data_IF_511302677946
#
_entry.id   IF_511302677946
#
_cell.length_a   1.000
_cell.length_b   1.000
_cell.length_c   1.000
_cell.angle_alpha   90.00
_cell.angle_beta   90.00
_cell.angle_gamma   90.00
#
_symmetry.space_group_name_H-M   'P 1'
#
loop_
_entity.id
_entity.type
_entity.pdbx_description
1 polymer ?
#
# COMPACT_ATOMS: atom_id res chain seq x y z
N UNK A 1 9.37 -11.41 -8.00
CA UNK A 1 8.64 -10.13 -7.95
C UNK A 1 7.49 -10.02 -7.29
N UNK A 2 6.65 -9.00 -6.70
CA UNK A 2 5.52 -9.22 -6.11
C UNK A 2 4.19 -8.67 -7.19
N UNK A 3 3.72 -9.04 -7.59
CA UNK A 3 2.10 -9.06 -8.47
C UNK A 3 1.51 -8.42 -7.25
N UNK A 4 0.72 -7.31 -8.03
CA UNK A 4 -0.75 -7.02 -6.92
C UNK A 4 -2.08 -8.27 -6.74
N UNK A 5 -2.16 -8.28 -5.62
CA UNK A 5 -3.29 -9.35 -5.36
C UNK A 5 -3.98 -8.91 -4.18
N UNK A 6 -5.10 -8.70 -4.66
CA UNK A 6 -6.62 -8.16 -3.91
C UNK A 6 -6.27 -8.68 -2.45
N UNK A 7 -6.39 -9.86 -2.25
CA UNK A 7 -6.46 -10.41 -0.93
C UNK A 7 -5.16 -9.79 -0.10
N UNK A 8 -3.81 -9.80 -0.71
CA UNK A 8 -3.10 -9.87 -0.18
C UNK A 8 -2.92 -8.13 -0.13
N UNK A 9 -3.23 -7.11 -0.49
CA UNK A 9 -3.38 -5.71 -0.40
C UNK A 9 -4.59 -5.50 0.61
N UNK A 10 -5.54 -6.32 0.54
CA UNK A 10 -6.50 -6.01 2.02
C UNK A 10 -5.91 -6.52 3.14
N UNK A 11 -5.10 -7.27 3.51
CA UNK A 11 -4.55 -8.17 4.52
C UNK A 11 -3.34 -6.65 5.17
N UNK A 12 -3.01 -6.36 4.29
CA UNK A 12 -1.80 -5.05 4.84
C UNK A 12 -2.44 -3.93 5.00
N UNK A 13 -3.46 -3.54 3.82
CA UNK A 13 -4.96 -2.73 4.60
C UNK A 13 -5.03 -2.49 6.11
N UNK A 14 -5.76 -3.81 6.41
CA UNK A 14 -6.58 -4.01 7.74
C UNK A 14 -5.88 -3.87 8.65
N UNK A 15 -4.20 -4.81 8.63
CA UNK A 15 -3.36 -4.90 9.72
C UNK A 15 -2.87 -3.08 10.06
N UNK A 16 -2.99 -2.23 9.24
CA UNK A 16 -2.77 -0.87 9.90
C UNK A 16 -3.80 -0.17 9.92
N UNK A 17 -4.96 -0.49 9.63
CA UNK A 17 -6.37 0.08 10.28
C UNK A 17 -6.52 -0.01 11.46
N UNK A 18 -6.28 -1.53 12.18
CA UNK A 18 -6.86 -1.75 13.04
C UNK A 18 -5.41 -1.42 14.38
N UNK A 19 -4.49 -1.04 14.03
CA UNK A 19 -3.69 -0.36 14.80
C UNK A 19 -4.38 0.64 15.68
N UNK A 20 -4.17 0.91 17.33
CA UNK A 20 -4.19 1.88 17.61
C UNK A 20 -4.71 3.23 17.09
N UNK A 21 -5.90 3.68 17.69
CA UNK A 21 -6.45 5.22 17.36
C UNK A 21 -5.16 6.16 17.49
N UNK A 22 -4.73 5.89 18.58
CA UNK A 22 -3.53 7.32 19.09
C UNK A 22 -2.06 7.18 17.84
N UNK A 23 -1.71 5.83 17.32
CA UNK A 23 -0.28 6.06 16.40
C UNK A 23 -0.76 6.56 14.92
N UNK A 24 -1.85 6.57 14.56
CA UNK A 24 -1.95 6.81 12.96
C UNK A 24 -2.72 8.11 13.22
N UNK A 25 -2.52 9.31 12.60
CA UNK A 25 -3.59 10.01 11.75
C UNK A 25 -4.68 10.26 11.33
N UNK A 26 -5.54 10.22 11.50
CA UNK A 26 -7.27 10.17 11.08
C UNK A 26 -7.06 10.27 9.46
N UNK A 27 -6.23 11.15 8.89
CA UNK A 27 -6.52 11.39 7.34
C UNK A 27 -6.04 10.21 6.88
N UNK A 28 -4.89 9.42 7.47
CA UNK A 28 -4.57 8.43 6.78
C UNK A 28 -5.75 7.07 6.96
N UNK A 29 -5.88 7.45 7.97
CA UNK A 29 -6.66 5.86 8.59
C UNK A 29 -8.06 6.06 7.18
N UNK A 30 -8.46 7.33 7.22
CA UNK A 30 -9.54 8.00 6.28
C UNK A 30 -8.87 7.36 4.71
N UNK A 31 -7.73 7.02 4.11
CA UNK A 31 -6.96 6.91 3.15
C UNK A 31 -7.20 5.53 2.94
N UNK A 32 -6.76 4.81 4.20
CA UNK A 32 -7.00 3.45 4.02
C UNK A 32 -8.08 2.89 3.98
N UNK A 33 -8.94 3.48 4.56
CA UNK A 33 -10.60 3.17 3.96
C UNK A 33 -11.36 3.04 3.07
N UNK A 34 -10.85 4.62 2.27
CA UNK A 34 -10.98 4.52 0.42
C UNK A 34 -10.53 4.09 -0.24
N UNK A 35 -9.01 3.33 0.12
CA UNK A 35 -8.22 2.44 -0.85
C UNK A 35 -8.81 1.32 -0.58
N UNK A 36 -9.43 0.55 0.45
CA UNK A 36 -9.66 -0.84 0.54
C UNK A 36 -11.03 -1.03 -0.03
N UNK A 37 -11.79 0.57 0.42
CA UNK A 37 -13.63 0.37 -0.81
C UNK A 37 -13.19 0.93 -2.28
N UNK A 38 -11.67 0.74 -2.94
CA UNK A 38 -11.44 0.95 -4.09
C UNK A 38 -11.41 -0.21 -4.91
N UNK A 39 -10.61 -1.20 -3.75
CA UNK A 39 -10.43 -2.51 -4.09
C UNK A 39 -10.99 -3.47 -5.18
N UNK A 40 -12.87 -3.33 -4.56
CA UNK A 40 -14.02 -3.61 -4.85
C UNK A 40 -14.35 -3.30 -6.41
N UNK A 41 -13.62 -1.95 -6.86
CA UNK A 41 -13.94 -1.47 -7.99
C UNK A 41 -12.70 -2.16 -8.99
N UNK A 42 -13.26 -1.84 -10.33
CA UNK A 42 -12.09 -2.54 -11.45
C UNK A 42 -11.14 -0.99 -11.81
N UNK A 43 -10.40 -0.65 -10.35
CA UNK A 43 -9.53 0.40 -10.51
C UNK A 43 -8.50 -0.50 -10.49
N UNK A 44 -7.25 0.00 -11.44
CA UNK A 44 -5.66 -1.09 -10.84
C UNK A 44 -4.99 -0.75 -9.66
N UNK A 45 -4.80 -2.00 -9.30
CA UNK A 45 -4.15 -1.88 -7.88
C UNK A 45 -2.86 -1.54 -8.31
N UNK A 46 -2.12 -1.42 -9.19
CA UNK A 46 -1.05 -0.55 -9.09
C UNK A 46 -0.80 0.90 -8.85
N UNK A 47 -1.77 1.15 -9.40
CA UNK A 47 -2.48 2.87 -9.49
C UNK A 47 -2.60 3.05 -7.82
N UNK A 48 -4.27 2.33 -7.42
CA UNK A 48 -4.25 2.45 -5.90
C UNK A 48 -2.87 2.31 -5.04
N UNK A 49 -1.77 1.49 -5.37
CA UNK A 49 -0.36 1.71 -4.50
C UNK A 49 0.41 2.49 -4.57
N UNK A 50 0.13 3.17 -6.14
CA UNK A 50 0.86 4.60 -5.87
C UNK A 50 0.50 5.60 -5.18
N UNK A 51 -0.92 6.03 -5.22
CA UNK A 51 -1.48 7.10 -4.44
C UNK A 51 -0.99 6.84 -3.00
N UNK A 52 -1.47 5.54 -2.57
CA UNK A 52 -1.80 5.41 -1.07
C UNK A 52 0.14 5.07 -0.87
N UNK A 53 0.73 5.15 -1.68
CA UNK A 53 2.70 4.70 -1.22
C UNK A 53 2.91 6.37 -0.48
N UNK A 54 2.30 7.35 -1.28
CA UNK A 54 2.88 8.96 -1.00
C UNK A 54 2.39 9.10 0.53
N UNK A 55 1.18 8.93 0.68
CA UNK A 55 0.42 9.17 2.09
C UNK A 55 1.08 8.20 2.97
N UNK A 56 1.11 7.21 2.91
CA UNK A 56 2.01 6.17 3.86
C UNK A 56 3.41 6.40 4.45
N UNK A 57 4.40 7.22 3.71
CA UNK A 57 5.76 7.64 3.44
C UNK A 57 5.77 8.70 4.11
N UNK A 58 5.01 9.61 3.80
CA UNK A 58 4.68 10.92 5.32
C UNK A 58 4.24 10.13 6.68
N UNK A 59 3.16 9.82 6.53
CA UNK A 59 3.28 9.14 8.31
C UNK A 59 4.46 8.58 8.27
N UNK A 60 5.27 7.79 7.82
CA UNK A 60 6.11 7.23 8.74
C UNK A 60 6.86 7.98 8.21
N UNK A 61 7.30 9.12 7.73
CA UNK A 61 8.12 9.76 7.91
C UNK A 61 8.13 11.03 9.18
N UNK A 62 6.71 11.38 9.65
CA UNK A 62 6.32 11.93 10.91
C UNK A 62 6.85 11.03 11.84
N UNK A 63 6.73 9.91 11.19
CA UNK A 63 6.92 8.72 12.81
C UNK A 63 8.05 8.49 13.15
N UNK A 64 9.10 8.52 12.49
CA UNK A 64 10.41 8.14 12.37
C UNK A 64 10.46 6.64 12.76
N UNK A 65 11.35 6.18 13.96
CA UNK A 65 11.43 5.53 14.58
C UNK A 65 10.16 4.76 15.37
N UNK A 66 9.03 5.36 16.08
CA UNK A 66 7.69 5.01 16.39
C UNK A 66 7.08 4.23 15.42
N UNK A 67 7.56 4.00 14.34
CA UNK A 67 6.56 3.34 13.18
C UNK A 67 6.23 2.47 13.57
N UNK A 68 4.89 1.85 14.10
CA UNK A 68 4.41 0.62 13.94
C UNK A 68 4.82 -0.30 12.52
N UNK A 69 5.03 -1.63 13.27
CA UNK A 69 5.71 -2.98 12.34
C UNK A 69 4.39 -2.66 11.08
N UNK A 70 3.40 -2.38 11.39
CA UNK A 70 2.08 -3.10 10.27
C UNK A 70 2.31 -1.78 9.32
N UNK A 71 2.78 -0.49 9.48
CA UNK A 71 3.17 0.90 8.66
C UNK A 71 3.91 0.48 7.75
N UNK A 72 5.32 -0.05 8.94
CA UNK A 72 6.73 -0.40 7.89
C UNK A 72 6.58 -1.74 7.21
N UNK A 73 5.57 -2.86 7.19
CA UNK A 73 5.08 -3.79 5.95
C UNK A 73 4.24 -2.96 5.28
N UNK A 74 3.07 -2.12 5.56
CA UNK A 74 2.35 -1.86 4.41
C UNK A 74 3.11 -1.07 3.11
N UNK A 75 4.37 -0.71 3.89
CA UNK A 75 4.86 0.56 2.88
C UNK A 75 5.79 -0.44 1.83
N UNK A 76 6.50 -1.18 2.58
CA UNK A 76 7.67 -2.60 2.14
C UNK A 76 6.82 -2.61 0.99
N UNK A 77 5.26 -3.51 1.46
CA UNK A 77 4.42 -4.13 0.10
C UNK A 77 4.64 -2.99 -0.72
N UNK A 78 3.82 -1.62 -0.57
CA UNK A 78 3.67 -0.66 -2.10
C UNK A 78 4.86 -0.36 -2.86
N UNK A 79 5.93 -0.09 -2.06
CA UNK A 79 7.82 -0.16 -2.48
C UNK A 79 7.31 -1.32 -3.65
N UNK A 80 7.08 -2.59 -3.23
CA UNK A 80 7.64 -3.61 -4.47
C UNK A 80 6.61 -3.74 -5.59
N UNK A 81 5.15 -3.22 -5.11
CA UNK A 81 4.54 -3.76 -6.00
C UNK A 81 4.70 -2.16 -7.04
N UNK A 82 5.27 -0.84 -6.59
CA UNK A 82 6.24 0.15 -7.49
C UNK A 82 7.08 -0.10 -8.51
N UNK A 83 8.22 -1.36 -7.71
CA UNK A 83 9.17 -1.56 -8.52
C UNK A 83 8.75 -2.74 -9.70
N UNK A 84 7.75 -3.53 -9.10
CA UNK A 84 7.22 -4.47 -10.13
C UNK A 84 6.29 -3.65 -11.31
N UNK A 85 6.03 -2.83 -11.43
CA UNK A 85 5.29 -1.83 -11.91
C UNK A 85 6.08 -1.04 -13.08
N UNK A 86 6.99 -0.04 -12.40
CA UNK A 86 8.64 0.50 -13.07
C UNK A 86 8.98 -0.54 -13.95
N UNK A 87 9.18 -1.91 -13.61
CA UNK A 87 10.36 -3.14 -14.37
C UNK A 87 9.11 -3.31 -15.60
N UNK A 88 7.83 -3.45 -15.06
CA UNK A 88 7.01 -4.24 -16.78
C UNK A 88 7.16 -2.57 -17.12
N UNK A 89 6.54 -1.36 -16.60
CA UNK A 89 7.01 -0.60 -18.04
C UNK A 89 7.80 0.50 -18.89
N UNK A 90 8.90 -0.46 -18.56
CA UNK A 90 10.10 0.04 -19.40
C UNK A 90 10.51 -1.53 -20.20
N UNK A 91 9.69 -2.57 -20.00
CA UNK A 91 9.41 -3.66 -20.83
C UNK A 91 10.70 -4.86 -20.05
N UNK A 92 11.08 -4.65 -18.98
CA UNK A 92 11.88 -5.95 -17.94
C UNK A 92 11.42 -7.15 -18.06
N UNK A 93 9.87 -6.75 -17.87
CA UNK A 93 9.18 -7.89 -17.10
C UNK A 93 7.99 -7.73 -17.28
N UNK A 94 6.68 -8.90 -17.36
CA UNK A 94 5.66 -8.82 -17.86
C UNK A 94 4.65 -9.00 -16.26
N UNK A 95 3.15 -8.54 -16.84
CA UNK A 95 2.50 -8.49 -15.25
C UNK A 95 1.56 -9.94 -15.11
N UNK A 96 1.42 -10.51 -16.33
CA UNK A 96 0.41 -12.20 -16.98
C UNK A 96 0.74 -13.05 -15.81
N UNK A 97 0.05 -13.69 -15.13
CA UNK A 97 0.29 -15.20 -14.86
C UNK A 97 0.26 -16.07 -16.03
N UNK A 98 1.35 -17.05 -15.91
CA UNK A 98 1.15 -18.23 -16.61
C UNK A 98 0.47 -19.21 -15.72
#
# INVERSE_FOLDING_TARGET
MKKANKEEFYQYLSAVYNLKTDVLSQPVRDKILETAQSLDKDVSLYWLADRLAVIINTELTGLTWRAPKELVDLARYLQELQTTYRRFAIGLDDLEEK
#
